data_IF_746079297155
#
_entry.id   IF_746079297155
#
_cell.length_a   1.000
_cell.length_b   1.000
_cell.length_c   1.000
_cell.angle_alpha   90.00
_cell.angle_beta   90.00
_cell.angle_gamma   90.00
#
_symmetry.space_group_name_H-M   'P 1'
#
loop_
_entity.id
_entity.type
_entity.pdbx_description
1 polymer ?
#
# COMPACT_ATOMS: atom_id res chain seq x y z
N UNK A 1 18.76 -10.11 0.86
CA UNK A 1 17.53 -9.75 0.15
C UNK A 1 17.53 -8.39 -1.14
N UNK A 2 17.01 -8.47 -1.94
CA UNK A 2 17.39 -7.21 -3.15
C UNK A 2 16.47 -6.27 -3.06
N UNK A 3 16.68 -5.11 -3.73
CA UNK A 3 15.74 -3.72 -3.75
C UNK A 3 13.89 -4.08 -4.18
N UNK A 4 13.93 -5.16 -5.11
CA UNK A 4 12.73 -5.65 -5.51
C UNK A 4 12.43 -6.33 -4.33
N UNK A 5 12.65 -6.87 -3.01
CA UNK A 5 12.27 -7.61 -2.24
C UNK A 5 12.49 -9.07 -2.08
N UNK A 6 12.79 -9.60 -3.52
CA UNK A 6 13.09 -10.97 -3.67
C UNK A 6 14.63 -11.82 -2.66
N UNK A 7 13.74 -12.67 -2.22
CA UNK A 7 15.12 -13.57 -1.64
C UNK A 7 14.92 -14.86 -2.14
N UNK A 8 16.14 -15.75 -1.97
CA UNK A 8 16.34 -16.89 -2.88
C UNK A 8 15.87 -17.81 -1.35
N UNK A 9 16.25 -19.27 -1.97
CA UNK A 9 15.45 -19.67 -1.27
C UNK A 9 16.77 -20.13 0.15
N UNK A 10 18.21 -20.00 -0.62
CA UNK A 10 19.19 -20.41 0.29
C UNK A 10 19.43 -19.45 1.36
N UNK A 11 19.24 -18.43 0.84
CA UNK A 11 19.55 -16.77 1.59
C UNK A 11 18.57 -17.09 3.04
N UNK A 12 17.10 -17.71 2.87
CA UNK A 12 16.02 -17.62 3.60
C UNK A 12 16.28 -18.84 4.44
N UNK A 13 16.56 -19.81 4.12
CA UNK A 13 16.86 -20.90 5.17
C UNK A 13 18.22 -20.97 5.86
N UNK A 14 19.10 -19.70 5.45
CA UNK A 14 20.20 -19.62 6.40
C UNK A 14 19.85 -18.66 7.24
N UNK A 15 18.48 -18.05 7.38
CA UNK A 15 18.08 -17.13 8.50
C UNK A 15 16.87 -17.73 9.44
N UNK A 16 16.31 -18.74 8.86
CA UNK A 16 14.86 -19.00 8.98
C UNK A 16 14.98 -20.70 9.36
N UNK A 17 15.78 -21.90 9.00
CA UNK A 17 15.88 -22.69 9.23
C UNK A 17 15.71 -23.39 7.78
N UNK A 18 15.80 -24.95 7.86
CA UNK A 18 15.31 -25.81 6.24
C UNK A 18 13.71 -25.41 6.31
N UNK A 19 13.75 -24.74 4.62
CA UNK A 19 12.31 -24.44 4.30
C UNK A 19 12.07 -25.35 3.03
N UNK A 20 11.71 -25.81 2.23
CA UNK A 20 11.63 -26.63 0.90
C UNK A 20 10.62 -25.80 -0.06
N UNK A 21 11.15 -26.20 -0.73
CA UNK A 21 10.21 -25.02 -2.55
C UNK A 21 8.60 -25.99 -2.02
N UNK A 22 8.28 -26.82 -1.82
CA UNK A 22 7.13 -27.33 -1.28
C UNK A 22 6.37 -26.60 -0.68
N UNK A 23 7.18 -25.90 0.58
CA UNK A 23 6.76 -25.56 1.45
C UNK A 23 6.16 -24.23 1.14
N UNK A 24 6.97 -23.18 0.51
CA UNK A 24 6.68 -22.17 0.23
C UNK A 24 5.44 -22.19 -1.24
N UNK A 25 5.40 -22.97 -2.04
CA UNK A 25 4.17 -22.92 -2.81
C UNK A 25 3.23 -23.37 -1.85
N UNK A 26 3.02 -24.28 -1.23
CA UNK A 26 1.85 -24.74 0.04
C UNK A 26 1.67 -23.18 0.73
N UNK A 27 2.59 -22.35 1.28
CA UNK A 27 2.39 -21.02 2.22
C UNK A 27 1.96 -20.29 1.18
N UNK A 28 2.16 -20.56 -0.46
CA UNK A 28 1.72 -18.88 -1.05
C UNK A 28 0.42 -19.60 -1.39
N UNK A 29 0.06 -20.71 -1.77
CA UNK A 29 -1.34 -20.95 -2.16
C UNK A 29 -2.60 -21.01 -1.27
N UNK A 30 -1.83 -20.77 0.75
CA UNK A 30 -2.99 -20.51 1.40
C UNK A 30 -3.05 -19.26 1.52
N UNK A 31 -2.62 -18.18 0.86
CA UNK A 31 -2.08 -16.85 1.21
C UNK A 31 -3.42 -15.71 0.48
N UNK A 32 -4.85 -16.05 1.20
CA UNK A 32 -5.34 -15.63 0.62
C UNK A 32 -5.61 -13.79 0.31
N UNK A 33 -4.46 -13.49 1.19
CA UNK A 33 -4.31 -11.71 1.19
C UNK A 33 -3.11 -11.52 -0.43
N UNK A 34 -2.58 -12.61 -0.99
CA UNK A 34 -1.49 -12.68 -2.04
C UNK A 34 -0.91 -11.70 -2.07
N UNK A 35 -0.10 -11.78 -0.24
CA UNK A 35 0.78 -11.33 0.18
C UNK A 35 2.17 -11.64 -0.13
N UNK A 36 2.39 -12.82 -0.75
CA UNK A 36 3.51 -13.44 -0.85
C UNK A 36 3.57 -13.72 -2.88
N UNK A 37 4.76 -13.62 -3.69
CA UNK A 37 4.58 -13.62 -4.72
C UNK A 37 6.27 -15.08 -4.58
N UNK A 38 6.01 -16.28 -5.67
CA UNK A 38 6.83 -17.36 -5.66
C UNK A 38 7.55 -17.79 -7.18
N UNK A 39 8.86 -17.43 -7.26
CA UNK A 39 9.40 -17.72 -8.47
C UNK A 39 10.02 -19.04 -8.13
N UNK A 40 9.75 -20.01 -9.44
CA UNK A 40 9.79 -21.49 -9.27
C UNK A 40 10.66 -22.01 -10.86
N UNK A 41 11.32 -21.34 -11.57
CA UNK A 41 12.39 -21.89 -12.35
C UNK A 41 13.46 -22.30 -12.09
N UNK A 42 14.59 -22.20 -12.31
CA UNK A 42 15.94 -22.80 -12.33
C UNK A 42 16.19 -22.74 -10.96
N UNK A 43 15.85 -21.09 -10.15
CA UNK A 43 16.23 -21.60 -8.73
C UNK A 43 14.52 -20.85 -8.02
N UNK A 44 14.37 -20.69 -6.70
CA UNK A 44 13.32 -20.73 -5.73
C UNK A 44 13.68 -19.51 -4.97
N UNK A 45 12.94 -18.17 -5.70
CA UNK A 45 12.75 -16.89 -4.83
C UNK A 45 11.06 -16.69 -4.20
N UNK A 46 11.09 -15.88 -3.14
CA UNK A 46 10.23 -15.37 -3.10
C UNK A 46 10.02 -13.78 -2.67
N UNK A 47 8.99 -13.35 -2.23
CA UNK A 47 8.70 -12.05 -2.00
C UNK A 47 7.60 -11.72 -1.52
N UNK A 48 8.02 -10.31 -0.24
CA UNK A 48 6.52 -10.01 -0.28
C UNK A 48 6.20 -8.71 -0.94
N UNK A 49 4.64 -8.75 -1.36
CA UNK A 49 4.52 -7.62 -2.14
C UNK A 49 3.98 -6.39 -1.67
N UNK A 50 3.77 -6.46 -0.54
CA UNK A 50 3.90 -4.95 0.00
C UNK A 50 3.81 -4.92 1.71
N UNK A 51 4.23 -3.73 2.17
CA UNK A 51 5.03 -4.09 3.90
C UNK A 51 5.69 -3.96 4.19
N UNK A 52 7.07 -3.54 3.22
CA UNK A 52 8.60 -3.35 3.78
C UNK A 52 8.48 -2.41 4.52
N UNK A 53 9.31 -2.85 5.53
CA UNK A 53 10.09 -1.65 6.21
C UNK A 53 11.89 -1.65 6.19
N UNK A 54 11.97 -1.86 5.74
CA UNK A 54 13.50 -1.90 5.11
C UNK A 54 13.78 -0.48 4.50
N UNK A 55 14.80 0.15 4.29
CA UNK A 55 15.16 1.65 3.92
C UNK A 55 15.92 0.60 2.23
N UNK A 56 15.23 1.25 1.24
CA UNK A 56 15.67 0.73 0.29
C UNK A 56 14.86 -0.03 -0.89
N UNK A 57 13.99 -0.69 0.09
CA UNK A 57 12.98 -1.86 -0.27
C UNK A 57 12.03 -1.69 -0.74
N UNK A 58 11.67 -1.91 -1.57
CA UNK A 58 10.23 -0.92 -2.31
C UNK A 58 9.11 -2.40 -2.80
N UNK A 59 9.92 -3.59 -3.11
CA UNK A 59 9.54 -4.93 -2.98
C UNK A 59 9.02 -5.22 -4.76
N UNK A 60 8.42 -5.87 -5.28
CA UNK A 60 8.16 -6.98 -6.67
C UNK A 60 7.23 -5.72 -7.34
N UNK A 61 6.59 -4.79 -6.95
CA UNK A 61 5.20 -4.22 -7.44
C UNK A 61 5.80 -3.29 -8.82
N UNK A 62 4.86 -2.99 -9.74
CA UNK A 62 4.94 -1.94 -10.68
C UNK A 62 5.21 -0.73 -10.40
N UNK A 63 5.68 0.40 -10.46
CA UNK A 63 5.22 1.86 -10.74
C UNK A 63 3.84 2.41 -11.69
N UNK A 64 3.04 2.68 -10.97
CA UNK A 64 2.18 3.39 -12.18
C UNK A 64 2.01 4.21 -12.43
N UNK A 65 1.70 4.83 -13.61
CA UNK A 65 1.68 6.24 -14.43
C UNK A 65 0.53 7.00 -13.22
N UNK A 66 0.84 8.39 -13.17
CA UNK A 66 -0.96 8.65 -12.82
C UNK A 66 -2.06 8.89 -13.73
N UNK A 67 -1.83 8.03 -14.66
CA UNK A 67 -3.52 7.66 -15.45
C UNK A 67 -3.37 6.34 -15.76
N UNK A 68 -3.14 5.32 -14.90
CA UNK A 68 -3.50 3.74 -14.66
C UNK A 68 -3.63 4.40 -12.76
N UNK A 69 -3.25 4.86 -12.48
CA UNK A 69 -3.60 4.86 -10.92
C UNK A 69 -5.57 5.13 -10.88
N UNK A 70 -6.03 4.32 -9.94
CA UNK A 70 -7.25 4.31 -9.78
C UNK A 70 -8.23 5.82 -9.06
N UNK A 71 -9.26 6.08 -9.41
CA UNK A 71 -9.23 7.71 -9.66
C UNK A 71 -9.75 7.72 -7.93
N UNK A 72 -10.60 6.79 -6.84
CA UNK A 72 -10.99 6.75 -5.73
C UNK A 72 -10.37 5.07 -5.26
N UNK A 73 -9.37 5.57 -4.00
CA UNK A 73 -9.11 4.12 -3.22
C UNK A 73 -9.61 4.92 -1.86
N UNK A 74 -9.00 3.59 -1.11
CA UNK A 74 -9.39 3.93 0.45
C UNK A 74 -8.30 3.12 1.17
N UNK A 75 -8.33 3.26 2.23
CA UNK A 75 -7.32 3.71 3.55
C UNK A 75 -8.30 3.02 4.85
N UNK A 76 -8.32 1.73 5.19
CA UNK A 76 -8.63 1.44 6.79
C UNK A 76 -7.50 2.36 7.47
N UNK A 77 -8.53 2.44 8.58
CA UNK A 77 -8.45 3.11 9.68
C UNK A 77 -9.32 2.86 11.41
N UNK A 78 -8.30 3.09 12.31
CA UNK A 78 -8.80 2.85 13.61
C UNK A 78 -9.27 4.19 13.95
N UNK A 79 -10.59 4.44 14.96
CA UNK A 79 -11.57 5.34 14.89
C UNK A 79 -10.81 6.62 15.49
N UNK A 80 -9.88 6.39 16.36
CA UNK A 80 -8.66 7.49 17.19
C UNK A 80 -8.02 7.73 16.70
N UNK A 81 -7.96 7.80 14.84
CA UNK A 81 -7.31 8.64 14.37
C UNK A 81 -7.81 9.16 12.88
N UNK A 82 -8.99 9.08 12.89
CA UNK A 82 -10.20 9.88 12.05
C UNK A 82 -9.78 11.51 11.93
N UNK A 83 -9.84 11.84 13.25
CA UNK A 83 -9.35 13.18 13.18
C UNK A 83 -7.95 13.75 13.19
N UNK A 84 -7.15 13.28 13.10
CA UNK A 84 -5.64 13.41 12.68
C UNK A 84 -5.38 13.28 11.33
N UNK A 85 -6.08 12.28 10.88
CA UNK A 85 -5.80 12.22 9.35
C UNK A 85 -7.13 13.05 8.62
N UNK A 86 -8.19 13.46 8.81
CA UNK A 86 -8.63 15.05 8.43
C UNK A 86 -7.85 15.98 8.64
N UNK A 87 -7.09 16.49 9.75
CA UNK A 87 -5.88 17.32 9.81
C UNK A 87 -5.15 17.46 9.32
N UNK A 88 -4.16 16.10 9.01
CA UNK A 88 -2.79 16.23 8.81
C UNK A 88 -2.92 15.65 7.62
N UNK A 89 -3.53 14.78 6.42
CA UNK A 89 -3.77 13.92 5.89
C UNK A 89 -3.33 12.81 6.50
N UNK A 90 -3.38 11.54 5.58
CA UNK A 90 -2.62 10.31 5.96
C UNK A 90 -1.13 10.50 5.86
N UNK A 91 -0.84 9.86 7.18
CA UNK A 91 1.17 10.05 7.32
C UNK A 91 1.75 8.87 7.95
N UNK A 92 2.34 8.44 7.01
CA UNK A 92 3.30 7.15 7.59
C UNK A 92 4.48 7.34 7.06
N UNK A 93 5.63 6.63 8.02
CA UNK A 93 7.02 6.65 7.84
C UNK A 93 7.58 5.47 7.00
N UNK A 94 6.44 4.86 6.00
CA UNK A 94 6.29 3.89 5.44
C UNK A 94 5.42 4.15 4.28
N UNK A 95 5.62 3.47 3.12
CA UNK A 95 4.53 3.29 1.94
C UNK A 95 3.09 3.32 2.75
N UNK A 96 1.84 3.85 2.00
CA UNK A 96 0.78 3.72 2.83
C UNK A 96 -0.20 3.09 1.90
N UNK A 97 -0.53 2.32 2.31
CA UNK A 97 -1.36 0.92 1.76
C UNK A 97 -3.04 1.81 1.74
N UNK A 98 -2.73 1.98 0.01
CA UNK A 98 -4.24 2.34 -0.15
C UNK A 98 -4.81 0.39 -1.50
N UNK A 99 -6.27 0.31 -1.18
CA UNK A 99 -7.37 -0.35 -2.37
C UNK A 99 -7.68 0.52 -3.32
N UNK A 100 -8.56 -0.19 -4.22
CA UNK A 100 -9.52 0.21 -4.79
C UNK A 100 -10.65 -0.49 -4.32
N UNK A 101 -11.34 0.98 -4.96
CA UNK A 101 -12.99 0.92 -4.08
C UNK A 101 -13.20 -0.32 -4.64
N UNK A 102 -14.15 -1.46 -3.77
CA UNK A 102 -14.69 -2.53 -5.00
C UNK A 102 -13.80 -3.66 -4.90
N UNK A 103 -12.55 -3.68 -4.45
CA UNK A 103 -11.55 -4.96 -4.87
C UNK A 103 -12.02 -5.73 -3.74
N UNK A 104 -12.57 -6.63 -3.69
CA UNK A 104 -12.67 -7.98 -3.31
C UNK A 104 -11.73 -8.71 -2.35
N UNK A 105 -11.42 -7.70 -1.24
CA UNK A 105 -10.04 -8.16 -0.74
C UNK A 105 -10.20 -8.18 0.91
N UNK A 106 -10.42 -8.90 1.73
CA UNK A 106 -10.38 -8.78 3.42
C UNK A 106 -8.84 -8.69 3.73
N UNK A 107 -7.98 -7.84 3.17
CA UNK A 107 -6.75 -7.61 3.15
C UNK A 107 -6.77 -6.21 4.34
N UNK A 108 -7.93 -5.72 4.99
CA UNK A 108 -8.10 -5.08 6.06
C UNK A 108 -8.08 -5.96 6.97
N UNK A 109 -7.49 -5.82 7.94
CA UNK A 109 -7.76 -6.09 9.47
C UNK A 109 -9.58 -5.68 9.78
N UNK A 110 -9.58 -7.13 10.34
CA UNK A 110 -11.19 -7.30 10.37
C UNK A 110 -11.59 -6.00 12.03
N UNK A 111 -10.75 -5.67 12.62
CA UNK A 111 -10.93 -4.42 13.97
C UNK A 111 -10.58 -2.94 13.02
N UNK A 112 -10.81 -3.09 12.07
CA UNK A 112 -10.93 -1.45 11.50
C UNK A 112 -11.99 -0.98 11.35
N UNK A 113 -12.80 0.12 12.12
CA UNK A 113 -13.59 0.79 12.39
C UNK A 113 -14.11 1.30 11.14
N UNK A 114 -12.51 2.36 10.73
CA UNK A 114 -12.80 3.59 9.83
C UNK A 114 -11.97 3.61 8.59
N UNK A 115 -13.22 3.87 7.28
CA UNK A 115 -12.67 3.84 5.62
C UNK A 115 -12.37 5.38 5.26
N UNK A 116 -11.26 5.49 4.91
CA UNK A 116 -11.13 6.87 4.31
C UNK A 116 -10.45 6.96 3.33
N UNK A 117 -11.31 7.19 2.20
CA UNK A 117 -11.60 7.78 0.83
C UNK A 117 -10.07 8.75 0.56
N UNK A 118 -9.91 8.30 -0.67
CA UNK A 118 -8.53 8.86 -1.47
C UNK A 118 -8.65 9.69 -2.31
N UNK A 119 -8.88 10.64 -3.41
CA UNK A 119 -8.83 10.94 -4.72
C UNK A 119 -7.53 11.06 -4.88
N UNK A 120 -7.37 10.49 -5.80
CA UNK A 120 -5.69 10.27 -6.14
C UNK A 120 -5.74 11.06 -7.49
N UNK A 121 -6.58 11.25 -8.36
CA UNK A 121 -6.53 12.36 -9.28
C UNK A 121 -6.63 14.07 -8.44
N UNK A 122 -6.53 14.08 -7.22
CA UNK A 122 -6.40 15.81 -6.90
C UNK A 122 -4.46 15.75 -6.26
N UNK A 123 -3.74 14.65 -6.41
CA UNK A 123 -2.52 14.58 -6.04
C UNK A 123 -1.64 15.07 -6.63
N UNK A 124 -1.57 14.72 -7.91
CA UNK A 124 -0.81 15.30 -9.36
C UNK A 124 -1.33 16.66 -9.21
N UNK A 125 -2.26 17.58 -9.00
CA UNK A 125 -2.68 19.20 -9.16
C UNK A 125 -1.70 19.96 -7.80
N UNK A 126 -1.58 19.13 -7.08
CA UNK A 126 -0.94 19.98 -5.86
C UNK A 126 0.74 19.96 -5.93
N UNK A 127 1.26 19.33 -6.71
CA UNK A 127 2.94 19.56 -6.96
C UNK A 127 2.95 20.34 -8.36
N UNK A 128 2.39 20.50 -9.24
CA UNK A 128 2.03 21.23 -10.35
C UNK A 128 2.04 22.91 -10.02
N UNK A 129 1.06 23.13 -8.90
CA UNK A 129 0.88 24.00 -8.28
C UNK A 129 1.31 24.91 -7.46
N UNK A 130 2.52 24.12 -7.13
CA UNK A 130 3.12 24.76 -6.22
C UNK A 130 4.75 25.53 -6.44
N UNK A 131 4.69 25.53 -7.96
CA UNK A 131 5.87 26.61 -8.98
C UNK A 131 5.30 27.50 -9.40
N UNK A 132 3.99 28.16 -8.97
CA UNK A 132 3.30 29.55 -9.61
C UNK A 132 2.56 29.53 -8.82
N UNK A 133 2.59 30.38 -7.58
CA UNK A 133 1.64 31.71 -7.07
C UNK A 133 2.01 32.20 -5.77
N UNK A 134 2.24 33.44 -5.92
CA UNK A 134 2.35 33.92 -4.57
C UNK A 134 0.23 35.11 -4.39
N UNK A 135 0.73 35.09 -3.02
CA UNK A 135 -0.90 35.81 -2.35
C UNK A 135 -2.25 35.20 -3.24
N UNK A 136 -3.05 35.88 -2.15
CA UNK A 136 -4.84 35.42 -2.22
C UNK A 136 -5.45 34.56 -1.45
N UNK A 137 -5.48 34.70 0.28
CA UNK A 137 -6.36 34.87 0.66
C UNK A 137 -8.01 33.76 0.62
N UNK A 138 -8.55 33.44 1.60
CA UNK A 138 -10.30 33.53 1.99
C UNK A 138 -11.36 32.72 1.03
N UNK A 139 -11.45 31.39 1.74
CA UNK A 139 -12.80 31.33 2.09
C UNK A 139 -13.81 30.77 1.48
N UNK A 140 -14.40 29.32 1.55
CA UNK A 140 -15.74 29.13 1.51
C UNK A 140 -16.27 27.97 1.56
N UNK A 141 -16.38 26.86 2.46
CA UNK A 141 -17.39 25.82 2.18
C UNK A 141 -18.22 24.96 2.66
N UNK A 142 -19.26 24.97 2.16
CA UNK A 142 -20.87 24.96 3.06
C UNK A 142 -20.77 23.01 3.31
N UNK A 143 -21.19 23.06 4.45
CA UNK A 143 -21.81 21.78 4.98
C UNK A 143 -23.19 21.77 4.37
N UNK A 144 -23.64 20.70 3.62
CA UNK A 144 -25.00 19.98 3.44
C UNK A 144 -25.23 19.20 4.95
N UNK A 145 -26.41 19.05 5.43
CA UNK A 145 -26.66 17.30 6.09
C UNK A 145 -27.46 17.19 5.21
N UNK A 146 -27.44 15.73 4.92
CA UNK A 146 -28.10 14.98 4.62
C UNK A 146 -29.27 14.32 5.46
N UNK A 147 -30.27 14.63 5.48
CA UNK A 147 -32.02 14.32 6.24
C UNK A 147 -31.89 12.99 5.55
#
# INVERSE_FOLDING_TARGET
>A
MKEDGWVSLGDLNSHVGEISREDLEVLVGRDEKERLLLFTDVETWVAAVSGHSISGVVGPGRELSPAEVPALLVHGSYAQYTNSIYRSGLQARRDIHLLEVGSRHGRWRADLETAVFVRAQTIHKSEAGRRNTTDQREGSWRKEKLE
#
